data_IF_749601914001
#
_entry.id   IF_749601914001
#
_cell.length_a   1.000
_cell.length_b   1.000
_cell.length_c   1.000
_cell.angle_alpha   90.00
_cell.angle_beta   90.00
_cell.angle_gamma   90.00
#
_symmetry.space_group_name_H-M   'P 1'
#
loop_
_entity.id
_entity.type
_entity.pdbx_description
1 polymer ?
#
# COMPACT_ATOMS: atom_id res chain seq x y z
N UNK A 1 -13.69 -100.25 -40.17
CA UNK A 1 -14.96 -100.19 -39.69
C UNK A 1 -15.01 -98.86 -39.37
N UNK A 2 -15.24 -97.77 -40.05
CA UNK A 2 -16.66 -98.08 -39.82
C UNK A 2 -17.49 -97.32 -39.68
N UNK A 3 -18.25 -95.77 -39.57
CA UNK A 3 -19.06 -95.02 -39.36
C UNK A 3 -19.84 -94.42 -38.21
N UNK A 4 -20.03 -93.43 -37.97
CA UNK A 4 -21.68 -92.34 -38.98
C UNK A 4 -21.02 -91.41 -38.08
N UNK A 5 -21.17 -90.17 -39.31
CA UNK A 5 -21.39 -88.81 -39.48
C UNK A 5 -23.79 -89.04 -39.47
N UNK A 6 -23.79 -87.71 -38.64
CA UNK A 6 -25.31 -86.91 -38.70
C UNK A 6 -25.37 -85.66 -38.19
N UNK A 7 -25.31 -84.67 -38.83
CA UNK A 7 -26.52 -83.44 -39.11
C UNK A 7 -26.41 -82.73 -38.06
N UNK A 8 -26.09 -81.29 -38.19
CA UNK A 8 -27.29 -80.72 -38.61
C UNK A 8 -28.27 -80.02 -38.02
N UNK A 9 -28.43 -78.98 -37.51
CA UNK A 9 -30.02 -78.36 -37.04
C UNK A 9 -29.88 -76.75 -36.83
N UNK A 10 -29.69 -76.08 -38.11
CA UNK A 10 -30.22 -74.53 -37.50
C UNK A 10 -31.51 -74.52 -36.84
N UNK A 11 -31.52 -73.83 -36.13
CA UNK A 11 -32.80 -73.15 -35.78
C UNK A 11 -32.30 -71.58 -35.05
N UNK A 12 -33.01 -70.80 -36.23
CA UNK A 12 -32.69 -69.56 -36.35
C UNK A 12 -34.18 -68.97 -35.32
N UNK A 13 -34.42 -67.77 -35.18
CA UNK A 13 -35.01 -66.72 -34.11
C UNK A 13 -34.76 -65.84 -33.08
N UNK A 14 -33.50 -64.86 -33.24
CA UNK A 14 -34.74 -63.82 -33.33
C UNK A 14 -35.65 -63.15 -32.33
N UNK A 15 -35.96 -62.52 -31.74
CA UNK A 15 -36.45 -61.54 -30.93
C UNK A 15 -36.54 -61.98 -29.24
N UNK A 16 -36.32 -60.93 -28.66
CA UNK A 16 -36.55 -60.09 -28.00
C UNK A 16 -36.41 -60.20 -25.99
N UNK A 17 -36.23 -58.86 -25.12
CA UNK A 17 -36.28 -58.82 -24.18
C UNK A 17 -34.97 -57.52 -23.90
N UNK A 18 -35.14 -56.70 -24.55
CA UNK A 18 -35.99 -55.60 -24.19
C UNK A 18 -35.68 -55.02 -22.29
N UNK A 19 -35.14 -53.56 -21.51
CA UNK A 19 -34.71 -53.24 -20.72
C UNK A 19 -33.81 -53.59 -19.40
N UNK A 20 -32.97 -53.34 -19.89
CA UNK A 20 -31.72 -53.53 -18.72
C UNK A 20 -31.20 -51.74 -19.39
N UNK A 21 -31.88 -50.74 -19.30
CA UNK A 21 -31.14 -49.55 -19.46
C UNK A 21 -32.64 -48.27 -19.17
N UNK A 22 -32.02 -47.96 -17.72
CA UNK A 22 -32.71 -46.63 -17.50
C UNK A 22 -32.60 -47.03 -15.69
N UNK A 23 -31.57 -46.40 -14.74
CA UNK A 23 -31.52 -46.24 -13.49
C UNK A 23 -30.07 -45.72 -13.60
N UNK A 24 -29.10 -45.29 -13.91
CA UNK A 24 -28.14 -44.60 -13.15
C UNK A 24 -29.01 -43.27 -13.03
N UNK A 25 -29.72 -42.69 -12.00
CA UNK A 25 -30.47 -41.87 -11.36
C UNK A 25 -29.11 -40.80 -11.17
N UNK A 26 -28.63 -40.24 -12.52
CA UNK A 26 -27.76 -39.31 -11.70
C UNK A 26 -28.26 -38.28 -10.45
N UNK A 27 -27.44 -38.88 -9.19
CA UNK A 27 -27.31 -38.22 -8.41
C UNK A 27 -26.34 -37.01 -8.57
N UNK A 28 -26.96 -35.93 -9.52
CA UNK A 28 -26.37 -34.41 -9.19
C UNK A 28 -27.06 -33.91 -8.17
N UNK A 29 -26.25 -34.40 -7.10
CA UNK A 29 -26.30 -33.37 -6.19
C UNK A 29 -26.05 -31.97 -5.73
N UNK A 30 -26.56 -30.56 -5.15
CA UNK A 30 -26.75 -29.87 -5.48
C UNK A 30 -25.51 -28.99 -5.55
N UNK A 31 -25.07 -28.85 -6.90
CA UNK A 31 -23.36 -28.15 -7.22
C UNK A 31 -23.95 -27.10 -6.28
N UNK A 32 -22.82 -26.71 -4.84
CA UNK A 32 -22.86 -25.75 -4.35
C UNK A 32 -22.43 -24.78 -4.69
N UNK A 33 -22.89 -23.80 -5.52
CA UNK A 33 -21.91 -22.51 -6.25
C UNK A 33 -20.40 -22.26 -5.16
N UNK A 34 -19.31 -22.31 -5.56
CA UNK A 34 -18.70 -22.08 -4.56
C UNK A 34 -18.66 -20.58 -5.19
N UNK A 35 -18.64 -19.81 -4.28
CA UNK A 35 -18.83 -17.86 -3.94
C UNK A 35 -18.15 -16.72 -5.32
N UNK A 36 -17.17 -18.10 -5.93
CA UNK A 36 -16.36 -17.40 -6.90
C UNK A 36 -15.17 -17.25 -6.35
N UNK A 37 -14.85 -17.25 -4.68
CA UNK A 37 -13.86 -17.26 -4.22
C UNK A 37 -12.92 -18.17 -4.12
N UNK A 38 -11.66 -18.21 -4.08
CA UNK A 38 -10.54 -19.30 -3.92
C UNK A 38 -9.82 -18.86 -2.83
N UNK A 39 -9.31 -19.54 -2.29
CA UNK A 39 -8.93 -19.68 -0.83
C UNK A 39 -7.52 -19.98 -0.86
N UNK A 40 -7.01 -19.39 -0.53
CA UNK A 40 -5.46 -19.46 -0.51
C UNK A 40 -5.20 -19.68 1.36
N UNK A 41 -4.46 -20.68 1.85
CA UNK A 41 -3.65 -21.35 2.74
C UNK A 41 -2.33 -21.91 3.28
N UNK A 42 -1.69 -21.60 4.42
CA UNK A 42 0.22 -22.03 4.17
C UNK A 42 -0.28 -24.04 3.96
N UNK A 43 -1.05 -24.49 3.71
CA UNK A 43 -1.25 -25.69 3.87
C UNK A 43 -1.21 -25.94 2.10
N UNK A 44 -1.31 -25.21 1.19
CA UNK A 44 -1.99 -25.65 -0.50
C UNK A 44 -0.47 -24.73 -0.47
N UNK A 45 0.32 -23.30 -0.23
CA UNK A 45 1.10 -22.63 -0.63
C UNK A 45 2.63 -23.23 0.00
N UNK A 46 2.47 -24.11 1.03
CA UNK A 46 3.96 -25.30 1.03
C UNK A 46 3.75 -26.48 0.58
N UNK A 47 2.55 -26.70 0.18
CA UNK A 47 2.21 -28.46 -0.04
C UNK A 47 2.12 -28.24 -1.50
N UNK A 48 1.19 -29.06 -2.35
CA UNK A 48 1.17 -29.31 -3.45
C UNK A 48 1.22 -28.11 -4.98
N UNK A 49 1.19 -26.77 -4.41
CA UNK A 49 0.56 -25.23 -4.75
C UNK A 49 -0.73 -25.21 -4.42
N UNK A 50 -1.19 -24.21 -4.20
CA UNK A 50 -2.70 -23.03 -4.17
C UNK A 50 -3.77 -23.39 -5.45
N UNK A 51 -2.98 -23.34 -6.98
CA UNK A 51 -3.73 -23.25 -8.28
C UNK A 51 -3.63 -24.09 -8.88
N UNK A 52 -4.15 -24.51 -10.06
CA UNK A 52 -3.42 -25.32 -11.36
C UNK A 52 -2.12 -24.70 -11.81
N UNK A 53 -1.00 -25.27 -11.64
CA UNK A 53 0.44 -24.99 -12.32
C UNK A 53 1.04 -24.09 -11.58
N UNK A 54 0.67 -23.81 -10.31
CA UNK A 54 1.49 -23.43 -9.07
C UNK A 54 2.36 -24.37 -8.69
N UNK A 55 3.33 -23.99 -8.36
CA UNK A 55 4.46 -24.91 -8.10
C UNK A 55 4.42 -25.49 -6.70
N UNK A 56 4.86 -26.41 -5.89
CA UNK A 56 4.71 -25.89 -4.29
C UNK A 56 5.79 -25.12 -3.70
N UNK A 57 5.32 -24.35 -2.97
CA UNK A 57 6.05 -23.42 -1.80
C UNK A 57 5.32 -22.08 -2.78
N UNK A 58 6.52 -20.85 -1.82
CA UNK A 58 6.05 -19.53 -2.31
C UNK A 58 6.71 -19.13 -3.56
N UNK A 59 6.76 -18.30 -4.49
CA UNK A 59 5.61 -17.41 -4.32
C UNK A 59 4.14 -17.80 -4.94
N UNK A 60 2.86 -17.95 -4.22
CA UNK A 60 1.60 -18.01 -4.63
C UNK A 60 1.34 -17.34 -6.21
N UNK A 61 1.25 -18.42 -6.99
CA UNK A 61 0.99 -17.54 -8.47
C UNK A 61 -0.24 -17.43 -9.00
N UNK A 62 -0.58 -15.73 -9.05
CA UNK A 62 -1.92 -15.57 -9.40
C UNK A 62 -2.01 -14.73 -10.83
N UNK A 63 -2.16 -16.12 -11.58
CA UNK A 63 -2.03 -15.69 -13.30
C UNK A 63 -3.50 -15.46 -14.26
N UNK A 64 -5.08 -15.83 -13.26
CA UNK A 64 -5.85 -15.24 -13.32
C UNK A 64 -6.69 -16.43 -14.17
N UNK A 65 -5.71 -18.05 -14.05
CA UNK A 65 -6.54 -19.50 -14.89
C UNK A 65 -7.56 -19.72 -13.70
N UNK A 66 -7.61 -19.62 -12.47
CA UNK A 66 -8.14 -20.07 -11.38
C UNK A 66 -9.28 -19.12 -11.38
N UNK A 67 -9.65 -17.82 -11.33
CA UNK A 67 -10.71 -16.53 -10.91
C UNK A 67 -9.43 -15.84 -10.94
N UNK A 68 -10.81 -14.66 -10.34
CA UNK A 68 -10.34 -13.05 -10.16
C UNK A 68 -10.31 -12.95 -8.67
N UNK A 69 -11.17 -13.48 -7.91
CA UNK A 69 -11.57 -12.94 -6.28
C UNK A 69 -10.42 -14.25 -5.57
N UNK A 70 -9.66 -13.62 -4.86
CA UNK A 70 -8.80 -14.73 -3.52
C UNK A 70 -9.09 -14.18 -2.33
N UNK A 71 -8.85 -15.15 -1.55
CA UNK A 71 -9.17 -15.14 -0.11
C UNK A 71 -8.05 -15.70 0.50
N UNK A 72 -7.66 -14.80 1.74
CA UNK A 72 -6.48 -15.65 3.04
C UNK A 72 -7.47 -16.42 3.77
N UNK A 73 -7.26 -17.41 4.00
CA UNK A 73 -7.65 -18.53 4.97
C UNK A 73 -6.75 -18.81 6.45
N UNK A 74 -5.62 -18.57 6.08
CA UNK A 74 -4.50 -18.79 7.20
C UNK A 74 -3.57 -17.76 6.95
N UNK A 75 -2.84 -17.34 7.83
CA UNK A 75 -1.58 -16.47 7.65
C UNK A 75 -0.42 -17.43 6.81
N UNK A 76 0.59 -16.34 5.95
CA UNK A 76 1.40 -16.68 4.51
C UNK A 76 2.40 -16.11 5.40
N UNK A 77 3.51 -17.16 5.69
CA UNK A 77 4.37 -16.75 6.16
C UNK A 77 5.87 -17.27 5.61
N UNK A 78 7.02 -16.47 5.14
CA UNK A 78 8.41 -16.79 4.34
C UNK A 78 9.19 -17.54 5.60
N UNK A 79 9.43 -19.30 5.41
CA UNK A 79 10.01 -19.53 6.39
C UNK A 79 11.66 -18.56 6.33
N UNK A 80 11.77 -18.73 7.69
CA UNK A 80 13.34 -18.70 8.12
C UNK A 80 14.57 -19.35 6.97
N UNK A 81 15.53 -18.80 6.31
CA UNK A 81 16.29 -19.04 5.52
C UNK A 81 15.78 -19.58 4.07
N UNK A 82 14.73 -19.61 3.76
CA UNK A 82 14.08 -19.87 2.32
C UNK A 82 14.85 -19.14 1.38
N UNK A 83 14.96 -19.52 0.35
CA UNK A 83 15.81 -18.88 -1.03
C UNK A 83 14.94 -17.34 -1.43
N UNK A 84 15.64 -16.91 -1.82
CA UNK A 84 14.82 -15.91 -2.16
C UNK A 84 13.86 -15.62 -3.56
N UNK A 85 12.56 -15.47 -2.96
CA UNK A 85 11.44 -15.16 -3.87
C UNK A 85 11.14 -14.07 -4.31
N UNK A 86 10.75 -13.59 -5.53
CA UNK A 86 10.03 -12.43 -5.56
C UNK A 86 9.19 -11.70 -4.86
N UNK A 87 8.46 -12.32 -4.50
CA UNK A 87 7.43 -12.20 -3.55
C UNK A 87 6.52 -13.41 -2.91
N UNK A 88 5.39 -13.11 -1.93
CA UNK A 88 4.67 -14.26 -1.47
C UNK A 88 3.50 -14.86 -2.23
N UNK A 89 3.24 -13.25 -2.75
CA UNK A 89 1.57 -13.61 -3.66
C UNK A 89 2.71 -12.77 -4.97
N UNK A 90 2.17 -13.02 -5.96
CA UNK A 90 2.73 -13.09 -7.59
C UNK A 90 1.59 -12.31 -7.98
N UNK A 91 1.02 -11.23 -8.77
CA UNK A 91 0.03 -11.52 -9.21
C UNK A 91 0.26 -10.87 -10.71
N UNK A 92 0.42 -11.90 -11.46
CA UNK A 92 0.56 -11.45 -13.22
C UNK A 92 -0.45 -11.19 -14.28
N UNK A 93 -1.87 -10.79 -13.56
CA UNK A 93 -3.00 -10.46 -14.37
C UNK A 93 -3.45 -9.31 -13.88
N UNK A 94 -4.68 -8.48 -14.35
CA UNK A 94 -5.31 -7.65 -14.12
C UNK A 94 -6.69 -8.00 -13.24
N UNK A 95 -7.61 -6.82 -12.60
CA UNK A 95 -8.35 -7.05 -12.11
C UNK A 95 -8.95 -8.21 -11.12
N UNK A 96 -7.67 -8.67 -10.42
CA UNK A 96 -8.03 -9.50 -8.84
C UNK A 96 -8.23 -8.52 -8.15
N UNK A 97 -9.17 -9.34 -6.92
CA UNK A 97 -9.02 -9.09 -5.63
C UNK A 97 -8.68 -10.12 -4.93
N UNK A 98 -8.37 -9.83 -4.07
CA UNK A 98 -7.34 -10.79 -2.96
C UNK A 98 -7.68 -9.86 -1.51
N UNK A 99 -8.82 -10.65 -0.47
CA UNK A 99 -9.22 -9.96 0.69
C UNK A 99 -8.36 -10.92 1.58
N UNK A 100 -7.48 -10.51 2.60
CA UNK A 100 -6.75 -11.08 3.10
C UNK A 100 -7.59 -11.60 4.62
N UNK A 101 -8.75 -10.84 4.91
CA UNK A 101 -9.51 -11.87 5.42
C UNK A 101 -9.15 -11.44 7.06
N UNK A 102 -8.30 -10.61 7.71
CA UNK A 102 -8.28 -10.37 9.08
C UNK A 102 -6.58 -11.18 9.17
N UNK A 103 -6.34 -11.82 8.18
CA UNK A 103 -4.80 -12.89 8.19
C UNK A 103 -3.41 -11.47 7.64
N UNK A 104 -2.24 -12.18 7.93
CA UNK A 104 -1.16 -11.68 7.54
C UNK A 104 -0.25 -12.60 6.41
N UNK A 105 -0.25 -11.52 5.42
CA UNK A 105 1.38 -11.60 4.52
C UNK A 105 2.32 -11.08 5.56
N UNK A 106 3.57 -12.10 5.34
CA UNK A 106 4.63 -12.04 6.35
C UNK A 106 6.00 -12.39 5.86
N UNK A 107 7.03 -11.52 5.84
CA UNK A 107 8.37 -12.47 5.95
C UNK A 107 8.65 -12.96 6.95
N UNK A 108 10.16 -13.36 6.86
CA UNK A 108 10.76 -13.70 7.98
C UNK A 108 11.04 -12.73 8.95
N UNK A 109 11.21 -12.88 10.29
CA UNK A 109 11.75 -11.58 11.52
C UNK A 109 13.27 -10.94 10.61
N UNK A 110 13.57 -10.18 10.43
CA UNK A 110 15.02 -9.27 9.90
C UNK A 110 16.03 -10.29 10.93
N UNK A 111 15.90 -9.99 12.08
CA UNK A 111 17.10 -11.17 12.95
C UNK A 111 17.69 -12.13 12.42
N UNK A 112 16.62 -13.15 11.82
CA UNK A 112 16.75 -14.55 11.28
C UNK A 112 17.07 -14.18 9.70
N UNK A 113 16.59 -13.04 8.73
CA UNK A 113 16.92 -12.89 7.83
C UNK A 113 17.94 -11.94 7.37
N UNK A 114 18.79 -12.05 7.86
CA UNK A 114 20.02 -11.51 7.91
C UNK A 114 20.90 -11.49 6.50
N UNK A 115 21.04 -13.13 5.87
CA UNK A 115 22.07 -13.07 4.73
C UNK A 115 21.21 -13.77 3.71
N UNK A 116 19.77 -13.08 3.55
CA UNK A 116 18.42 -13.78 2.27
C UNK A 116 18.62 -12.12 1.52
N UNK A 117 19.03 -12.32 0.18
CA UNK A 117 18.40 -11.37 -0.26
C UNK A 117 16.81 -11.42 -0.42
N UNK A 118 15.78 -11.32 0.40
CA UNK A 118 14.95 -11.11 0.94
C UNK A 118 13.97 -10.93 -0.11
N UNK A 119 12.68 -11.58 -0.01
CA UNK A 119 11.76 -11.16 -1.00
C UNK A 119 11.26 -10.12 -1.56
N UNK A 120 11.35 -9.61 -2.91
CA UNK A 120 11.35 -8.07 -3.54
C UNK A 120 9.75 -7.56 -2.46
N UNK A 121 8.90 -8.52 -2.77
CA UNK A 121 7.71 -7.61 -1.80
C UNK A 121 6.97 -8.66 -1.26
N UNK A 122 6.03 -8.21 -0.17
CA UNK A 122 4.83 -9.42 0.08
C UNK A 122 3.62 -9.78 -1.09
N UNK A 123 3.26 -8.45 -1.68
CA UNK A 123 2.61 -8.53 -2.83
C UNK A 123 3.06 -8.28 -3.60
N UNK A 124 3.31 -8.77 -4.82
CA UNK A 124 3.80 -7.86 -6.23
C UNK A 124 2.83 -8.44 -7.34
N UNK A 125 2.46 -6.99 -7.82
CA UNK A 125 1.51 -7.53 -8.83
C UNK A 125 2.17 -6.39 -10.20
N UNK A 126 1.53 -7.07 -11.19
CA UNK A 126 1.70 -6.39 -12.59
C UNK A 126 0.62 -6.24 -13.63
N UNK A 127 -0.58 -6.75 -12.96
CA UNK A 127 -1.53 -5.89 -13.85
C UNK A 127 -2.52 -4.85 -13.17
N UNK A 128 -2.89 -3.83 -13.75
CA UNK A 128 -3.78 -3.01 -13.34
C UNK A 128 -4.88 -3.39 -12.98
N UNK A 129 -5.43 -2.67 -11.81
CA UNK A 129 -6.76 -2.91 -11.38
C UNK A 129 -6.98 -4.41 -10.32
N UNK A 130 -5.57 -4.19 -8.96
CA UNK A 130 -5.35 -5.09 -8.41
C UNK A 130 -6.14 -4.21 -7.07
N UNK A 131 -6.59 -5.14 -6.09
CA UNK A 131 -7.61 -4.75 -5.29
C UNK A 131 -6.99 -5.65 -3.92
N UNK A 132 -6.58 -5.31 -2.91
CA UNK A 132 -5.64 -5.79 -1.75
C UNK A 132 -6.46 -5.07 -0.13
N UNK A 133 -7.55 -5.95 0.14
CA UNK A 133 -8.11 -5.63 1.55
C UNK A 133 -7.88 -6.35 2.88
N UNK A 134 -8.10 -5.51 3.55
CA UNK A 134 -8.64 -6.63 4.96
C UNK A 134 -7.72 -7.13 5.80
N UNK A 135 -6.18 -6.76 6.25
CA UNK A 135 -5.70 -7.51 6.54
C UNK A 135 -4.19 -6.74 6.97
N UNK A 136 -3.06 -7.71 7.05
CA UNK A 136 -1.81 -7.14 7.14
C UNK A 136 -0.60 -7.51 6.23
N UNK A 137 0.22 -6.70 5.96
CA UNK A 137 1.60 -7.10 5.08
C UNK A 137 2.70 -6.62 6.02
N UNK A 138 3.40 -7.53 6.55
CA UNK A 138 4.87 -7.57 7.42
C UNK A 138 5.86 -7.80 7.14
N UNK A 139 7.19 -7.05 7.97
CA UNK A 139 8.47 -7.90 8.38
C UNK A 139 9.01 -7.90 6.77
N UNK A 140 8.66 -7.20 5.37
CA UNK A 140 9.28 -6.82 4.35
C UNK A 140 10.17 -5.89 4.67
N UNK A 141 11.21 -6.42 3.67
CA UNK A 141 12.61 -5.78 4.19
C UNK A 141 12.93 -4.43 2.59
N UNK A 142 12.22 -5.13 1.57
CA UNK A 142 12.12 -4.04 0.32
C UNK A 142 10.82 -3.59 0.55
N UNK A 143 9.43 -4.02 -0.47
CA UNK A 143 8.27 -3.69 -0.52
C UNK A 143 7.31 -4.28 0.37
N UNK A 144 6.34 -4.04 1.10
CA UNK A 144 5.20 -4.76 1.44
C UNK A 144 4.29 -4.91 0.59
N UNK A 145 3.69 -4.21 -0.43
CA UNK A 145 2.93 -4.41 -1.54
C UNK A 145 3.52 -3.12 -2.48
N UNK A 146 3.34 -4.10 -3.85
CA UNK A 146 4.19 -3.54 -4.95
C UNK A 146 3.13 -3.86 -6.17
N UNK A 147 3.01 -2.71 -6.73
CA UNK A 147 1.61 -2.69 -7.19
C UNK A 147 1.68 -1.59 -8.74
N UNK A 148 2.74 -1.09 -9.45
CA UNK A 148 2.99 -0.11 -10.12
C UNK A 148 2.02 0.03 -11.91
N UNK A 149 1.49 -0.84 -12.00
CA UNK A 149 0.84 -0.87 -12.88
C UNK A 149 -0.90 0.20 -12.83
N UNK A 150 -1.13 0.39 -12.08
CA UNK A 150 -1.88 1.42 -11.59
C UNK A 150 -3.43 0.99 -11.42
N UNK A 151 -3.97 2.39 -11.20
CA UNK A 151 -5.54 1.58 -10.72
C UNK A 151 -5.55 0.39 -9.55
N UNK A 152 -5.04 0.36 -8.98
CA UNK A 152 -4.64 -0.70 -7.90
C UNK A 152 -5.60 0.06 -6.45
N UNK A 153 -6.12 -0.24 -5.58
CA UNK A 153 -7.16 -0.50 -4.43
C UNK A 153 -6.29 -1.13 -3.46
N UNK A 154 -5.59 -0.44 -2.36
CA UNK A 154 -5.32 -0.53 -0.93
C UNK A 154 -6.22 -0.43 -0.28
N UNK A 155 -6.54 -1.51 0.76
CA UNK A 155 -8.01 -0.57 1.51
C UNK A 155 -7.93 -1.70 3.17
N UNK A 156 -8.00 -0.90 4.03
CA UNK A 156 -7.75 -1.41 5.59
C UNK A 156 -6.83 -2.42 5.94
N UNK A 157 -5.39 -1.99 5.57
CA UNK A 157 -4.37 -2.88 5.53
C UNK A 157 -3.85 -2.28 6.39
N UNK A 158 -2.93 -2.82 7.67
CA UNK A 158 -2.12 -2.59 8.54
C UNK A 158 -0.66 -2.69 7.73
N UNK A 159 0.24 -2.27 7.76
CA UNK A 159 1.90 -2.20 7.23
C UNK A 159 2.57 -1.95 8.34
N UNK A 160 3.20 -3.24 8.65
CA UNK A 160 4.24 -3.15 9.79
C UNK A 160 5.66 -3.66 9.35
N UNK A 161 6.50 -2.88 8.37
CA UNK A 161 7.55 -3.35 7.95
C UNK A 161 8.77 -2.31 8.50
N UNK A 162 9.68 -3.04 7.99
CA UNK A 162 11.48 -2.82 8.35
C UNK A 162 11.99 -2.45 7.00
N UNK A 163 11.33 -1.46 6.08
CA UNK A 163 11.32 -1.51 4.58
C UNK A 163 13.44 -0.94 4.47
N UNK A 164 14.01 -1.10 3.99
CA UNK A 164 15.25 -0.89 3.34
C UNK A 164 14.39 0.77 2.34
N UNK A 165 13.20 -0.30 1.43
CA UNK A 165 12.35 0.82 0.63
C UNK A 165 11.26 0.85 0.31
N UNK A 166 10.59 1.53 -0.12
CA UNK A 166 9.16 1.82 0.11
C UNK A 166 8.29 0.39 0.39
N UNK A 167 7.31 0.76 1.84
CA UNK A 167 6.34 0.04 2.09
C UNK A 167 5.56 -0.35 1.20
N UNK A 168 4.47 0.68 0.43
CA UNK A 168 3.79 0.62 -0.59
C UNK A 168 4.15 1.28 -1.54
N UNK A 169 4.08 0.93 -2.85
CA UNK A 169 4.38 1.19 -4.20
C UNK A 169 3.24 1.23 -5.39
N UNK A 170 2.07 1.97 -5.30
CA UNK A 170 1.06 1.90 -6.63
C UNK A 170 1.47 2.74 -7.30
N UNK A 171 1.04 2.27 -8.96
CA UNK A 171 0.94 3.43 -10.01
C UNK A 171 -0.75 4.58 -9.91
N UNK A 172 -0.20 4.84 -11.39
CA UNK A 172 -1.48 5.59 -11.45
C UNK A 172 -2.88 5.54 -11.15
N UNK A 173 -3.40 6.46 -10.68
CA UNK A 173 -5.24 6.13 -10.53
C UNK A 173 -5.17 5.10 -9.28
N UNK A 174 -4.50 5.22 -8.22
CA UNK A 174 -4.95 4.02 -7.67
C UNK A 174 -5.46 4.83 -5.96
N UNK A 175 -6.50 4.27 -5.33
CA UNK A 175 -7.10 4.66 -4.59
C UNK A 175 -6.01 3.39 -2.61
N UNK A 176 -5.70 4.54 -2.23
CA UNK A 176 -5.60 3.81 -0.55
C UNK A 176 -6.03 4.55 0.50
N UNK A 177 -6.87 3.59 0.95
CA UNK A 177 -8.03 3.58 2.19
C UNK A 177 -7.76 3.15 3.06
N UNK A 178 -8.23 3.95 4.37
CA UNK A 178 -7.92 3.06 5.60
C UNK A 178 -6.94 2.64 6.30
N UNK A 179 -5.34 2.92 5.62
CA UNK A 179 -4.30 2.51 5.68
C UNK A 179 -3.83 2.54 7.32
N UNK A 180 -3.04 1.71 8.30
CA UNK A 180 -2.60 1.75 9.08
C UNK A 180 -1.36 1.35 8.73
N UNK A 181 -0.05 2.28 8.96
CA UNK A 181 1.44 2.01 8.34
C UNK A 181 2.01 2.36 9.84
N UNK A 182 2.67 0.90 10.58
CA UNK A 182 2.91 1.74 12.04
C UNK A 182 5.08 2.07 11.81
N UNK A 183 5.18 1.95 12.90
CA UNK A 183 6.87 2.97 12.46
C UNK A 183 8.04 1.69 12.44
N UNK A 184 8.32 2.53 11.10
CA UNK A 184 9.33 1.87 10.58
C UNK A 184 10.76 1.86 11.27
N UNK A 185 11.41 1.08 11.73
CA UNK A 185 12.84 0.93 11.39
C UNK A 185 13.42 0.98 10.54
N UNK A 186 13.86 2.57 9.80
CA UNK A 186 14.43 1.96 8.40
C UNK A 186 15.94 2.14 8.91
N UNK A 187 16.88 1.11 8.07
CA UNK A 187 18.39 1.62 8.46
C UNK A 187 18.08 2.63 7.31
N UNK A 188 19.84 3.11 7.64
CA UNK A 188 20.52 4.45 7.01
C UNK A 188 20.75 4.54 5.39
N UNK A 189 19.79 3.70 4.36
CA UNK A 189 19.71 3.82 2.89
C UNK A 189 19.79 5.35 2.64
N UNK A 190 20.85 5.87 1.69
CA UNK A 190 20.84 7.15 1.40
C UNK A 190 19.51 7.70 0.25
N UNK A 191 18.83 6.66 -0.19
CA UNK A 191 17.84 6.92 -0.87
C UNK A 191 17.01 7.05 -0.11
N UNK A 192 16.37 7.76 0.08
CA UNK A 192 15.36 8.68 1.36
C UNK A 192 14.06 8.09 0.38
N UNK A 193 13.79 6.91 1.52
CA UNK A 193 12.62 5.90 1.18
C UNK A 193 11.07 6.56 1.48
N UNK A 194 9.94 6.69 0.73
CA UNK A 194 8.87 7.01 1.41
C UNK A 194 8.24 5.72 2.16
N UNK A 195 7.59 6.10 3.02
CA UNK A 195 6.69 4.77 3.86
C UNK A 195 5.61 4.44 2.75
N UNK A 196 4.76 5.14 1.90
CA UNK A 196 4.14 5.07 0.78
C UNK A 196 4.30 5.92 -0.03
N UNK A 197 4.50 5.29 -1.48
CA UNK A 197 4.55 6.14 -2.76
C UNK A 197 2.69 5.70 -3.80
N UNK A 198 2.34 7.00 -3.73
CA UNK A 198 1.14 7.03 -5.08
C UNK A 198 1.53 7.59 -6.47
N UNK A 199 1.29 7.06 -7.44
CA UNK A 199 1.67 7.04 -8.69
C UNK A 199 0.40 8.73 -9.02
N UNK A 200 0.57 9.22 -9.90
CA UNK A 200 -0.36 9.92 -10.64
C UNK A 200 -1.63 9.90 -10.39
N UNK A 201 -2.14 10.87 -9.81
CA UNK A 201 -3.98 11.34 -10.37
C UNK A 201 -4.10 9.90 -9.04
N UNK A 202 -3.88 9.48 -8.31
CA UNK A 202 -3.98 9.04 -7.00
C UNK A 202 -4.67 9.23 -6.05
N UNK A 203 -5.55 9.16 -4.81
CA UNK A 203 -6.38 9.04 -3.89
C UNK A 203 -6.36 8.11 -2.65
N UNK A 204 -5.44 9.05 -1.54
CA UNK A 204 -5.05 8.93 -0.61
C UNK A 204 -6.05 9.07 0.27
N UNK A 205 -6.68 8.08 1.46
CA UNK A 205 -7.57 8.61 2.54
C UNK A 205 -7.55 8.17 3.64
N UNK A 206 -8.19 8.84 4.52
CA UNK A 206 -8.43 8.24 6.21
C UNK A 206 -7.02 7.41 6.47
N UNK A 207 -5.94 7.77 5.86
CA UNK A 207 -5.07 6.64 6.65
C UNK A 207 -4.06 7.53 7.67
N UNK A 208 -3.42 6.36 8.46
CA UNK A 208 -2.49 6.46 9.44
C UNK A 208 -0.62 6.32 9.10
N UNK A 209 -0.05 7.32 9.20
CA UNK A 209 1.40 6.84 9.01
C UNK A 209 2.59 7.29 9.70
N UNK A 210 3.59 6.07 10.46
CA UNK A 210 4.27 6.09 11.52
C UNK A 210 4.87 5.77 10.86
N UNK A 211 5.86 7.10 10.94
CA UNK A 211 7.57 6.90 10.28
C UNK A 211 8.29 6.39 11.36
N UNK A 212 9.48 6.17 11.64
CA UNK A 212 10.89 5.84 12.45
C UNK A 212 11.80 6.88 12.08
N UNK A 213 12.86 5.87 11.43
CA UNK A 213 14.61 6.66 11.86
C UNK A 213 15.01 7.63 10.50
N UNK A 214 14.42 7.78 9.10
CA UNK A 214 14.60 8.07 8.13
C UNK A 214 13.79 8.12 7.14
N UNK A 215 14.04 8.89 5.97
CA UNK A 215 12.69 9.03 4.62
C UNK A 215 11.42 9.86 5.32
N UNK A 216 10.13 9.50 4.29
CA UNK A 216 8.94 10.59 3.78
C UNK A 216 7.97 10.11 4.29
N UNK A 217 6.97 10.09 5.00
CA UNK A 217 5.64 9.25 4.98
C UNK A 217 5.23 8.88 4.30
N UNK A 218 4.68 10.22 3.05
CA UNK A 218 3.93 9.44 1.90
C UNK A 218 4.49 10.50 0.58
N UNK A 219 4.57 9.96 -0.01
CA UNK A 219 4.79 10.92 -1.58
C UNK A 219 4.18 10.52 -2.52
N UNK A 220 3.07 11.43 -2.96
CA UNK A 220 2.26 11.39 -3.99
C UNK A 220 2.31 12.11 -5.27
N UNK A 221 2.23 11.58 -6.29
CA UNK A 221 2.78 12.14 -7.80
C UNK A 221 1.88 12.94 -8.31
N UNK A 222 1.92 13.54 -9.78
CA UNK A 222 1.29 14.84 -10.00
C UNK A 222 -0.65 14.40 -10.06
N UNK A 223 -0.84 15.46 -9.41
CA UNK A 223 -2.64 15.42 -10.14
C UNK A 223 -3.30 14.74 -8.62
N UNK A 224 -2.56 14.14 -7.58
CA UNK A 224 -3.35 13.04 -6.93
C UNK A 224 -3.82 14.10 -5.97
N UNK A 225 -5.01 13.64 -4.74
CA UNK A 225 -5.96 13.82 -3.92
C UNK A 225 -5.28 13.35 -2.76
N UNK A 226 -4.73 13.91 -1.46
CA UNK A 226 -4.48 13.49 -0.29
C UNK A 226 -5.65 13.85 0.88
N UNK A 227 -6.39 13.40 1.52
CA UNK A 227 -7.78 13.38 2.51
C UNK A 227 -7.35 13.27 3.37
N UNK A 228 -7.45 13.66 4.48
CA UNK A 228 -7.84 13.28 5.69
C UNK A 228 -6.75 12.20 6.90
N UNK A 229 -5.81 11.93 6.60
CA UNK A 229 -4.57 11.56 6.82
C UNK A 229 -4.20 12.08 7.93
N UNK A 230 -3.55 10.87 9.05
CA UNK A 230 -2.85 11.20 9.81
C UNK A 230 -0.83 10.92 10.02
N UNK A 231 -0.17 11.42 9.85
CA UNK A 231 1.60 11.27 10.06
C UNK A 231 1.88 11.39 10.82
N UNK A 232 2.44 10.65 11.60
CA UNK A 232 3.14 10.85 12.64
C UNK A 232 4.49 10.33 12.59
N UNK A 233 5.48 11.09 13.04
CA UNK A 233 6.92 11.22 12.93
C UNK A 233 7.96 11.64 14.23
N UNK A 234 8.04 10.32 14.90
CA UNK A 234 8.45 10.19 16.14
C UNK A 234 10.13 10.73 16.06
N UNK A 235 10.53 11.36 17.07
CA UNK A 235 12.02 12.35 16.97
C UNK A 235 12.54 11.53 17.60
N UNK A 236 13.74 11.17 16.34
CA UNK A 236 14.41 9.45 16.93
C UNK A 236 15.76 10.42 15.74
N UNK A 237 16.70 11.42 16.79
CA UNK A 237 18.36 11.61 16.60
C UNK A 237 19.12 11.42 15.50
N UNK A 238 18.77 11.46 14.60
CA UNK A 238 19.81 11.30 12.99
C UNK A 238 19.37 12.75 12.23
N UNK A 239 20.21 14.31 12.62
CA UNK A 239 19.99 15.18 12.43
C UNK A 239 20.29 15.63 10.72
N UNK A 240 20.82 14.20 10.22
CA UNK A 240 21.36 14.66 9.00
C UNK A 240 20.94 15.00 7.72
N UNK A 241 19.76 13.80 7.71
CA UNK A 241 18.76 13.54 6.68
C UNK A 241 17.33 14.03 6.54
N UNK A 242 16.93 15.24 5.91
CA UNK A 242 15.60 15.66 5.69
C UNK A 242 14.44 14.52 6.11
N UNK A 243 13.78 14.98 6.84
CA UNK A 243 12.61 13.92 6.88
C UNK A 243 11.44 14.95 6.31
N UNK A 244 10.25 13.98 5.75
CA UNK A 244 9.24 15.00 4.96
C UNK A 244 7.86 14.13 5.12
N UNK A 245 7.11 14.55 6.32
CA UNK A 245 5.82 14.10 6.36
C UNK A 245 5.26 13.61 5.01
N UNK A 246 4.82 14.73 4.20
CA UNK A 246 4.13 14.66 3.15
C UNK A 246 4.92 15.07 2.06
N UNK A 247 5.28 14.65 0.87
CA UNK A 247 5.73 15.14 -0.24
C UNK A 247 4.44 15.20 -1.34
N UNK A 248 4.76 16.09 -2.43
CA UNK A 248 3.67 16.23 -3.04
C UNK A 248 3.55 16.76 -4.66
N UNK A 249 3.90 16.42 -5.14
CA UNK A 249 4.24 16.75 -6.69
C UNK A 249 3.11 17.72 -7.30
N UNK A 250 3.60 18.37 -8.64
CA UNK A 250 2.81 18.95 -9.39
C UNK A 250 1.48 18.78 -9.29
N UNK A 251 0.45 20.11 -8.96
CA UNK A 251 -1.27 19.84 -8.97
C UNK A 251 -1.92 18.70 -7.67
N UNK A 252 -1.52 18.69 -7.02
CA UNK A 252 -1.56 17.82 -5.79
C UNK A 252 -2.81 19.40 -5.40
N UNK A 253 -3.89 17.59 -4.38
CA UNK A 253 -4.72 18.68 -3.44
C UNK A 253 -4.53 17.74 -2.02
N UNK A 254 -4.09 18.46 -1.17
CA UNK A 254 -4.09 18.10 0.14
C UNK A 254 -4.89 18.60 0.98
N UNK A 255 -5.58 18.16 1.81
CA UNK A 255 -7.06 18.92 2.12
C UNK A 255 -6.91 17.64 3.76
N UNK A 256 -7.33 18.58 4.61
CA UNK A 256 -7.70 18.04 6.42
C UNK A 256 -6.67 17.39 6.82
N UNK A 257 -5.13 17.28 6.18
CA UNK A 257 -4.21 16.48 6.73
C UNK A 257 -3.61 16.56 7.99
N UNK A 258 -3.10 15.84 9.24
CA UNK A 258 -2.65 16.00 9.97
C UNK A 258 -1.34 15.85 10.13
N UNK A 259 -0.55 16.31 9.89
CA UNK A 259 0.93 15.81 10.42
C UNK A 259 1.40 16.55 11.65
N UNK A 260 2.16 15.46 12.36
CA UNK A 260 2.81 15.66 13.99
C UNK A 260 4.26 14.98 13.58
N UNK A 261 5.04 16.06 13.81
CA UNK A 261 6.32 15.95 13.60
C UNK A 261 7.02 16.26 14.41
N UNK A 262 8.14 15.83 14.78
CA UNK A 262 9.41 16.41 15.52
C UNK A 262 10.53 16.65 14.78
N UNK A 263 11.28 17.95 15.24
CA UNK A 263 12.44 18.61 14.72
C UNK A 263 13.38 18.05 14.64
N UNK A 264 14.46 18.10 13.64
CA UNK A 264 13.94 19.07 12.45
C UNK A 264 13.63 18.73 10.76
N UNK A 265 12.57 19.20 10.21
CA UNK A 265 12.15 18.36 8.95
C UNK A 265 11.45 19.08 8.55
N UNK A 266 10.40 18.38 7.75
CA UNK A 266 9.36 19.29 6.67
C UNK A 266 8.64 18.25 6.25
N UNK A 267 7.45 18.82 7.65
CA UNK A 267 5.80 18.79 7.58
C UNK A 267 5.52 18.14 6.26
N UNK A 268 5.25 19.91 5.37
CA UNK A 268 4.68 19.04 4.02
C UNK A 268 5.65 19.95 3.06
N UNK A 269 6.06 18.83 2.01
CA UNK A 269 6.79 19.73 0.79
C UNK A 269 5.69 19.29 -0.76
N UNK A 270 4.87 20.77 -0.95
CA UNK A 270 4.39 20.59 -1.87
C UNK A 270 5.00 21.70 -2.94
N UNK A 271 4.78 20.77 -4.60
CA UNK A 271 5.37 21.13 -5.43
C UNK A 271 4.62 22.35 -6.02
N UNK A 272 5.23 22.88 -7.64
CA UNK A 272 4.04 23.79 -7.97
C UNK A 272 2.81 23.41 -8.81
N UNK A 273 1.73 24.51 -8.25
CA UNK A 273 0.52 24.30 -8.28
C UNK A 273 -0.11 23.18 -7.64
N UNK A 274 0.28 23.15 -6.39
CA UNK A 274 -0.37 22.48 -5.47
C UNK A 274 -1.06 23.02 -4.34
N UNK A 275 -2.27 22.64 -4.22
CA UNK A 275 -3.23 23.34 -3.20
C UNK A 275 -3.25 22.30 -1.87
N UNK A 276 -3.15 23.24 -0.84
CA UNK A 276 -2.73 23.24 0.79
C UNK A 276 -4.14 23.77 1.18
N UNK A 277 -4.98 22.70 1.79
CA UNK A 277 -6.41 23.45 2.48
C UNK A 277 -6.71 22.91 3.79
N UNK A 278 -6.95 23.03 4.49
CA UNK A 278 -7.28 23.11 5.91
C UNK A 278 -6.59 21.56 6.53
N UNK A 279 -5.01 21.78 6.37
CA UNK A 279 -4.54 20.79 7.09
C UNK A 279 -3.73 21.64 8.42
N UNK A 280 -3.28 20.52 9.52
CA UNK A 280 -2.77 20.75 10.65
C UNK A 280 -1.59 20.31 10.70
N UNK A 281 -0.25 21.14 10.90
CA UNK A 281 0.79 20.84 10.94
C UNK A 281 1.95 21.43 12.26
N UNK A 282 2.23 20.18 12.73
CA UNK A 282 2.92 20.36 13.96
C UNK A 282 4.62 20.24 13.47
N UNK A 283 4.93 20.61 13.81
CA UNK A 283 6.80 20.86 12.97
C UNK A 283 7.11 22.30 12.38
N UNK A 284 8.23 22.00 11.75
CA UNK A 284 9.35 23.13 11.52
C UNK A 284 8.97 23.72 10.11
N UNK A 285 8.47 23.08 9.10
CA UNK A 285 8.43 23.50 7.78
C UNK A 285 7.11 23.25 6.47
N UNK A 286 6.66 24.30 6.71
CA UNK A 286 5.92 23.96 5.14
C UNK A 286 5.96 24.59 3.87
N UNK A 287 6.43 23.51 3.21
CA UNK A 287 7.13 24.14 1.85
C UNK A 287 5.69 24.11 0.58
N UNK A 288 5.60 25.31 0.00
CA UNK A 288 4.96 25.59 -0.83
C UNK A 288 5.79 25.79 -2.34
N UNK A 289 5.80 25.32 -3.20
CA UNK A 289 6.96 25.95 -4.79
C UNK A 289 5.57 26.89 -5.27
N UNK A 290 4.50 27.02 -5.72
CA UNK A 290 3.37 27.29 -6.24
C UNK A 290 1.85 27.33 -5.84
N UNK A 291 1.39 27.90 -6.30
CA UNK A 291 -0.80 27.32 -5.71
C UNK A 291 -1.09 28.23 -4.92
N UNK A 292 -1.85 26.77 -4.22
CA UNK A 292 -3.17 28.11 -2.93
C UNK A 292 -2.69 27.53 -1.84
N UNK A 293 -2.22 28.33 -0.47
CA UNK A 293 -2.30 27.60 0.51
C UNK A 293 -3.42 28.57 1.63
N UNK A 294 -4.62 27.85 1.91
CA UNK A 294 -5.50 27.83 2.47
C UNK A 294 -6.13 27.18 3.73
N UNK A 295 -6.44 28.21 5.12
CA UNK A 295 -7.18 27.26 6.09
C UNK A 295 -6.19 26.46 7.05
N UNK A 296 -4.84 27.07 6.78
CA UNK A 296 -3.98 25.50 7.33
C UNK A 296 -3.24 26.22 9.07
N UNK A 297 -3.50 25.33 9.46
CA UNK A 297 -2.65 25.80 10.84
C UNK A 297 -1.71 24.75 11.39
N UNK A 298 -0.90 25.79 11.57
CA UNK A 298 1.09 25.55 11.82
C UNK A 298 1.14 26.00 12.89
N UNK A 299 1.54 24.78 13.73
CA UNK A 299 1.93 25.08 14.98
C UNK A 299 3.56 24.22 15.33
N UNK A 300 4.75 25.29 15.51
CA UNK A 300 6.19 25.64 15.58
C UNK A 300 6.58 24.96 16.57
N UNK A 301 7.46 23.95 17.07
CA UNK A 301 7.80 23.35 18.11
C UNK A 301 9.43 23.06 17.87
N UNK A 302 10.63 24.13 17.38
CA UNK A 302 11.37 23.86 16.89
C UNK A 302 12.40 25.24 17.59
N UNK A 303 12.70 24.44 18.68
CA UNK A 303 14.03 25.47 19.57
C UNK A 303 15.61 25.60 19.56
N UNK A 304 16.00 24.89 18.10
CA UNK A 304 17.05 24.59 17.79
C UNK A 304 17.78 25.39 16.86
N UNK A 305 16.71 26.30 15.68
CA UNK A 305 17.79 26.73 14.60
C UNK A 305 16.85 27.65 13.99
N UNK A 306 17.71 28.28 13.25
CA UNK A 306 16.19 29.29 12.25
C UNK A 306 15.96 28.53 11.38
N UNK A 307 14.51 27.74 11.83
CA UNK A 307 13.75 27.28 10.59
C UNK A 307 12.72 27.99 10.43
N UNK A 308 11.80 28.43 9.04
CA UNK A 308 10.78 28.98 8.54
C UNK A 308 9.74 28.13 8.77
N UNK A 309 8.95 28.78 9.60
CA UNK A 309 7.76 28.19 9.42
C UNK A 309 7.21 27.31 8.06
N UNK A 310 7.09 28.33 7.39
CA UNK A 310 6.11 28.93 6.02
C UNK A 310 7.37 28.98 4.92
N UNK A 311 7.62 27.98 3.93
CA UNK A 311 7.86 28.75 2.56
C UNK A 311 6.86 28.90 1.23
N UNK A 312 7.07 30.36 1.19
CA UNK A 312 6.29 30.36 -0.06
C UNK A 312 6.78 30.60 -1.41
N UNK A 313 6.66 29.88 -2.61
CA UNK A 313 7.28 29.87 -3.65
C UNK A 313 6.53 31.03 -4.68
N UNK A 314 6.87 31.53 -5.81
CA UNK A 314 6.31 32.45 -6.59
C UNK A 314 5.28 32.23 -7.00
N UNK A 315 3.66 33.20 -7.21
CA UNK A 315 2.84 32.89 -7.24
C UNK A 315 1.88 32.37 -6.73
N UNK A 316 2.43 31.84 -5.18
CA UNK A 316 1.13 31.00 -4.11
C UNK A 316 0.25 32.31 -3.77
N UNK A 317 -1.06 31.70 -4.12
CA UNK A 317 -1.85 32.48 -2.73
C UNK A 317 -2.39 31.77 -1.59
N UNK A 318 -2.11 32.71 -0.50
CA UNK A 318 -2.14 32.53 0.97
C UNK A 318 -3.32 33.29 1.90
N UNK A 319 -4.06 32.33 2.54
CA UNK A 319 -5.15 33.30 2.92
C UNK A 319 -5.71 32.12 3.89
N UNK A 320 -6.18 32.90 5.45
CA UNK A 320 -6.99 32.13 6.15
C UNK A 320 -6.02 31.23 7.47
N UNK A 321 -4.47 31.17 7.01
CA UNK A 321 -3.64 30.42 7.51
C UNK A 321 -3.71 30.77 9.37
N UNK A 322 -3.32 29.72 10.02
CA UNK A 322 -2.85 30.45 11.16
C UNK A 322 -1.81 29.83 11.65
N UNK A 323 -0.76 30.76 11.93
CA UNK A 323 0.97 30.04 12.41
C UNK A 323 1.16 30.62 14.07
N UNK A 324 1.52 29.22 14.62
CA UNK A 324 1.56 29.68 16.25
C UNK A 324 2.82 29.03 16.37
N UNK A 325 3.76 29.46 17.54
CA UNK A 325 5.20 29.26 17.94
C UNK A 325 5.20 28.77 19.28
N UNK A 326 5.78 28.09 19.67
CA UNK A 326 5.46 27.07 21.32
C UNK A 326 6.65 27.86 21.78
N UNK A 327 7.56 28.78 20.80
CA UNK A 327 9.30 28.95 21.31
C UNK A 327 9.48 30.25 20.97
N UNK A 328 10.05 31.12 21.81
CA UNK A 328 10.06 33.05 21.18
C UNK A 328 10.75 32.86 20.56
N UNK A 329 11.86 32.26 19.80
CA UNK A 329 12.82 32.16 19.06
C UNK A 329 12.55 31.62 17.72
N UNK A 330 11.58 31.49 17.03
CA UNK A 330 10.95 31.15 15.35
C UNK A 330 10.72 32.68 14.29
N UNK A 331 11.30 32.76 13.64
CA UNK A 331 10.64 33.81 12.87
C UNK A 331 9.73 32.86 12.05
N UNK A 332 8.49 33.30 11.84
CA UNK A 332 6.90 32.65 11.26
C UNK A 332 6.94 32.44 9.74
N UNK A 333 7.80 33.61 9.04
CA UNK A 333 7.53 33.43 7.35
C UNK A 333 8.59 34.07 6.75
N UNK A 334 9.41 33.09 5.99
CA UNK A 334 10.43 33.12 5.11
C UNK A 334 10.20 33.12 3.49
N UNK A 335 10.41 34.41 3.11
CA UNK A 335 9.86 34.66 1.17
C UNK A 335 10.45 35.96 0.93
N UNK A 336 10.12 35.91 -0.38
CA UNK A 336 10.69 37.52 -0.70
C UNK A 336 9.75 38.47 -0.80
N UNK A 337 10.15 39.75 -0.53
CA UNK A 337 9.65 41.15 0.08
C UNK A 337 8.20 41.29 -0.21
N UNK A 338 7.61 40.77 -1.26
CA UNK A 338 6.28 40.70 -1.25
C UNK A 338 5.06 40.62 -0.94
N UNK A 339 5.03 39.38 0.20
CA UNK A 339 3.94 38.86 0.74
C UNK A 339 2.67 39.21 0.82
N UNK A 340 1.48 39.07 0.47
CA UNK A 340 0.27 40.05 0.90
C UNK A 340 -0.36 38.82 1.92
N UNK A 341 -0.05 39.05 3.31
CA UNK A 341 -0.10 38.06 4.38
C UNK A 341 -1.87 38.30 4.59
N UNK A 342 -2.71 39.49 3.60
CA UNK A 342 -4.45 39.21 3.59
C UNK A 342 -5.07 38.79 4.61
N UNK A 343 -5.75 38.10 5.39
CA UNK A 343 -6.93 37.85 6.83
C UNK A 343 -5.68 36.75 7.51
N UNK A 344 -4.80 36.61 7.43
CA UNK A 344 -3.97 35.40 8.28
C UNK A 344 -3.86 35.98 9.84
N UNK A 345 -3.64 35.20 10.73
CA UNK A 345 -3.40 36.14 11.94
C UNK A 345 -2.16 34.66 12.72
N UNK A 346 -1.38 35.80 13.01
CA UNK A 346 0.04 35.40 13.95
C UNK A 346 -0.47 35.75 15.46
N UNK A 347 0.00 34.90 16.21
CA UNK A 347 -0.02 34.89 17.96
C UNK A 347 0.93 36.25 18.36
N UNK A 348 0.04 37.46 18.97
CA UNK A 348 0.70 38.22 19.32
C UNK A 348 2.21 38.07 20.27
N UNK A 349 2.62 37.35 20.45
CA UNK A 349 3.73 37.20 21.05
C UNK A 349 4.99 36.85 20.45
N UNK A 350 5.09 36.64 19.16
CA UNK A 350 6.50 37.06 18.08
C UNK A 350 6.50 37.93 17.45
N UNK A 351 7.91 38.83 18.13
CA UNK A 351 8.25 40.01 17.41
C UNK A 351 8.27 40.60 15.63
N UNK A 352 7.96 39.47 15.17
CA UNK A 352 8.03 39.49 13.40
C UNK A 352 7.38 38.73 13.12
N UNK A 353 6.01 39.18 12.92
CA UNK A 353 4.95 38.97 11.65
C UNK A 353 4.70 40.70 11.00
N UNK A 354 5.68 40.50 9.83
CA UNK A 354 5.39 41.19 8.64
C UNK A 354 4.13 40.74 7.86
#
# INVERSE_FOLDING_TARGET
>A
MSRRRSSVGRVSRILLGVVVGAAIVLQTGPVLASDGVREIDSACALGPGCFSGDAPGLPVTIDGSAGRSYRLTTDLTQAPFAPSVAAIIDITTSDVTIDLNGYSVASCLAALCQNVNTASAGILGSGPGIAIRDGRVTRFLNYGIRLPAGQALIQRVDLDAIPVFESILVGPGSILEDLGVGTTTTTSSPAQPFLAVAGPGSIVRHSGFGLGLAGGALRVEAGSLVLSNGIFVPLIADPLLPRRGIRAEADCRLETNRVKEISPSIGVDAEIGAMLVRNVVQGDVVVAGSGQVQGNAILLESGGSPSFALTLGPGTTYRENVVAATLATADPVGGSLFLNMGENACDESTASCP
#
